data_IF_300638582341
#
_entry.id   IF_300638582341
#
_cell.length_a   1.000
_cell.length_b   1.000
_cell.length_c   1.000
_cell.angle_alpha   90.00
_cell.angle_beta   90.00
_cell.angle_gamma   90.00
#
_symmetry.space_group_name_H-M   'P 1'
#
loop_
_entity.id
_entity.type
_entity.pdbx_description
1 polymer ?
#
# COMPACT_ATOMS: atom_id res chain seq x y z
N UNK A 1 6.56 1.05 16.67
CA UNK A 1 5.45 0.29 15.87
C UNK A 1 4.49 -1.18 17.00
N UNK A 2 4.01 -0.70 17.44
CA UNK A 2 3.12 -1.96 18.53
C UNK A 2 1.65 -1.67 18.50
N UNK A 3 0.95 -2.95 18.65
CA UNK A 3 -0.31 -2.62 18.96
C UNK A 3 -0.21 -2.46 20.48
N UNK A 4 -1.04 -1.89 20.95
CA UNK A 4 -1.62 -2.29 22.86
C UNK A 4 -0.06 -1.32 23.55
N UNK A 5 0.76 -0.32 23.17
CA UNK A 5 1.82 0.13 23.96
C UNK A 5 0.68 1.02 24.32
N UNK A 6 0.98 1.83 25.70
CA UNK A 6 0.40 2.59 26.71
C UNK A 6 0.65 4.32 25.69
N UNK A 7 2.46 4.29 25.45
CA UNK A 7 3.22 5.21 25.07
C UNK A 7 3.68 4.92 24.21
N UNK A 8 4.42 6.46 23.37
CA UNK A 8 4.59 6.83 22.26
C UNK A 8 6.47 6.49 22.05
N UNK A 9 6.95 5.73 21.11
CA UNK A 9 8.28 5.57 21.32
C UNK A 9 8.70 6.30 20.05
N UNK A 10 9.52 7.52 20.30
CA UNK A 10 10.38 8.01 18.84
C UNK A 10 11.91 8.07 18.98
N UNK A 11 12.31 7.49 19.90
CA UNK A 11 13.61 7.14 19.91
C UNK A 11 14.07 5.83 19.18
N UNK A 12 13.40 4.68 18.60
CA UNK A 12 14.11 3.66 18.54
C UNK A 12 12.56 2.79 18.40
N UNK A 13 11.48 2.87 17.78
CA UNK A 13 10.79 2.34 17.11
C UNK A 13 10.92 0.95 16.24
N UNK A 14 9.94 -0.10 16.37
CA UNK A 14 10.52 -0.99 15.28
C UNK A 14 9.95 -0.95 14.14
N UNK A 15 10.68 -0.85 13.07
CA UNK A 15 10.03 -0.71 11.81
C UNK A 15 9.51 -2.11 11.01
N UNK A 16 8.62 -1.81 10.34
CA UNK A 16 8.31 -3.08 9.48
C UNK A 16 6.41 -2.59 8.82
N UNK A 17 6.56 -3.35 7.85
CA UNK A 17 4.99 -3.32 6.74
C UNK A 17 3.67 -3.46 7.20
N UNK A 18 3.60 -4.38 7.80
CA UNK A 18 2.22 -5.14 8.53
C UNK A 18 2.18 -5.01 9.67
N UNK A 19 1.48 -4.22 10.13
CA UNK A 19 0.95 -4.33 11.69
C UNK A 19 -0.39 -4.44 12.64
N UNK A 20 -0.70 -5.26 13.37
CA UNK A 20 -2.19 -5.43 13.77
C UNK A 20 -2.49 -4.32 14.15
N UNK A 21 -3.85 -3.92 13.35
CA UNK A 21 -4.16 -2.69 14.51
C UNK A 21 -4.90 -2.97 16.05
N UNK A 22 -4.89 -4.47 16.28
CA UNK A 22 -5.19 -4.77 17.67
C UNK A 22 -7.11 -4.77 17.44
N UNK A 23 -7.20 -5.28 18.58
CA UNK A 23 -9.01 -5.03 19.04
C UNK A 23 -9.21 -3.70 20.12
N UNK A 24 -8.21 -3.23 20.64
CA UNK A 24 -8.20 -2.35 21.33
C UNK A 24 -7.24 -1.03 21.16
N UNK A 25 -7.09 0.20 21.74
CA UNK A 25 -6.20 1.15 21.56
C UNK A 25 -5.96 1.36 20.00
N UNK A 26 -4.78 2.48 19.81
CA UNK A 26 -4.59 2.98 18.80
C UNK A 26 -3.52 2.66 18.44
N UNK A 27 -2.98 2.72 17.07
CA UNK A 27 -1.79 2.18 16.19
C UNK A 27 -1.10 3.08 15.40
N UNK A 28 -0.21 3.72 15.78
CA UNK A 28 0.21 4.84 15.33
C UNK A 28 1.75 4.34 14.16
N UNK A 29 1.56 4.67 13.04
CA UNK A 29 2.88 4.68 12.35
C UNK A 29 3.21 5.94 11.30
N UNK A 30 4.37 5.92 11.33
CA UNK A 30 5.13 7.14 10.72
C UNK A 30 6.28 6.59 9.34
N UNK A 31 6.18 7.27 8.46
CA UNK A 31 7.25 7.38 7.37
C UNK A 31 7.44 8.02 6.56
N UNK A 32 8.58 8.41 5.89
CA UNK A 32 8.91 9.22 5.25
C UNK A 32 8.16 9.25 3.55
N UNK A 33 8.10 10.27 2.82
CA UNK A 33 7.33 10.26 1.74
C UNK A 33 8.70 10.63 0.82
N UNK A 34 9.46 9.13 0.77
CA UNK A 34 10.73 9.49 -0.49
C UNK A 34 10.72 8.59 -1.38
N UNK A 35 9.51 8.09 -1.35
CA UNK A 35 9.28 7.53 -3.20
C UNK A 35 8.14 7.42 -3.67
N UNK A 36 8.36 8.15 -4.52
CA UNK A 36 7.10 8.89 -5.55
C UNK A 36 6.56 7.97 -5.85
N UNK A 37 5.14 7.54 -6.06
CA UNK A 37 4.29 6.48 -6.69
C UNK A 37 2.67 6.28 -6.09
N UNK A 38 1.82 5.45 -6.40
CA UNK A 38 0.62 4.99 -5.99
C UNK A 38 1.03 3.97 -4.63
N UNK A 39 0.81 3.72 -3.86
CA UNK A 39 1.01 3.39 -3.03
C UNK A 39 -0.45 2.72 -1.95
N UNK A 40 -0.34 1.36 -1.60
CA UNK A 40 -1.40 0.41 -1.42
C UNK A 40 -1.26 0.24 0.21
N UNK A 41 -2.14 1.50 0.56
CA UNK A 41 -2.77 0.91 2.11
C UNK A 41 -4.00 0.23 2.29
N UNK A 42 -3.92 -1.16 2.68
CA UNK A 42 -5.32 -1.93 2.89
C UNK A 42 -5.17 -3.00 4.17
N UNK A 43 -6.35 -3.37 4.39
CA UNK A 43 -6.16 -4.87 5.79
C UNK A 43 -5.63 -5.88 4.91
N UNK A 44 -4.63 -6.82 5.31
CA UNK A 44 -4.25 -7.67 4.39
C UNK A 44 -4.80 -8.65 4.73
N UNK A 45 -5.92 -8.83 5.47
CA UNK A 45 -7.26 -9.71 5.31
C UNK A 45 -7.89 -9.70 3.82
N UNK A 46 -7.77 -10.99 2.92
CA UNK A 46 -8.00 -10.80 1.67
C UNK A 46 -9.83 -10.22 1.37
N UNK A 47 -10.10 -11.33 2.41
CA UNK A 47 -11.72 -10.58 1.95
C UNK A 47 -11.98 -9.51 2.48
N UNK A 48 -11.94 -8.55 3.41
CA UNK A 48 -11.55 -7.62 3.68
C UNK A 48 -11.17 -6.67 2.67
N UNK A 49 -10.27 -7.03 1.98
CA UNK A 49 -9.52 -5.93 0.72
C UNK A 49 -10.70 -5.89 -0.30
N UNK A 50 -10.92 -6.89 -0.89
CA UNK A 50 -11.85 -7.40 -1.77
C UNK A 50 -13.58 -6.62 -1.30
N UNK A 51 -13.74 -6.49 -0.03
CA UNK A 51 -15.00 -5.73 0.58
C UNK A 51 -14.16 -4.43 0.42
N UNK A 52 -13.63 -3.82 0.03
CA UNK A 52 -13.06 -2.58 -0.21
C UNK A 52 -11.96 -1.65 1.01
N UNK A 53 -11.66 -2.71 1.88
CA UNK A 53 -10.66 -2.02 3.09
C UNK A 53 -9.69 -1.70 2.49
N UNK A 54 -9.42 -0.36 1.92
CA UNK A 54 -8.19 -0.22 1.75
C UNK A 54 -7.87 1.55 0.99
N UNK A 55 -6.98 2.06 0.84
CA UNK A 55 -6.49 3.43 0.46
C UNK A 55 -5.10 3.93 -0.41
N UNK A 56 -5.57 4.42 -1.09
CA UNK A 56 -4.34 4.55 -2.05
C UNK A 56 -3.86 5.67 -1.73
N UNK A 57 -1.88 6.03 -1.14
CA UNK A 57 -1.09 7.14 -1.66
C UNK A 57 -0.59 7.58 -2.75
N UNK A 58 -1.36 8.81 -3.25
CA UNK A 58 -0.53 9.32 -4.11
C UNK A 58 0.74 10.58 -3.99
N UNK A 59 1.79 9.56 -3.53
CA UNK A 59 3.08 9.55 -3.24
C UNK A 59 3.75 10.60 -4.50
N UNK A 60 3.64 12.55 -3.73
CA UNK A 60 4.82 13.12 -4.80
C UNK A 60 4.45 12.88 -6.37
N UNK A 61 2.93 13.25 -6.44
CA UNK A 61 2.52 13.18 -8.34
C UNK A 61 2.77 13.54 -8.98
N UNK A 62 3.88 14.97 -8.51
CA UNK A 62 4.54 15.53 -9.99
C UNK A 62 5.40 15.26 -10.31
N UNK A 63 6.14 14.47 -9.58
CA UNK A 63 7.64 13.95 -9.84
C UNK A 63 7.42 12.73 -10.18
N UNK A 64 6.85 11.42 -10.33
CA UNK A 64 6.42 10.24 -10.32
C UNK A 64 6.79 9.60 -11.28
N UNK A 65 6.79 10.54 -12.23
CA UNK A 65 6.72 10.28 -13.60
C UNK A 65 8.13 10.23 -14.34
N UNK A 66 9.54 10.89 -13.45
CA UNK A 66 10.62 11.25 -13.69
C UNK A 66 11.26 9.98 -13.29
N UNK A 67 10.66 9.28 -12.17
CA UNK A 67 11.61 8.20 -11.55
C UNK A 67 10.55 6.91 -11.96
N UNK A 68 9.48 6.71 -11.92
CA UNK A 68 9.06 5.62 -12.71
C UNK A 68 8.88 5.38 -13.84
N UNK A 69 9.82 4.30 -14.93
CA UNK A 69 9.63 4.65 -16.04
C UNK A 69 9.42 2.84 -16.48
N UNK A 70 8.43 2.45 -16.59
CA UNK A 70 7.80 0.76 -16.98
C UNK A 70 8.15 0.28 -18.55
N UNK A 71 8.56 -0.69 -18.41
CA UNK A 71 9.20 -0.89 -19.89
C UNK A 71 7.30 -1.50 -20.48
N UNK A 72 8.31 -0.84 -22.24
CA UNK A 72 7.58 -1.37 -22.74
C UNK A 72 6.37 -2.59 -22.72
N UNK A 73 6.88 -3.73 -22.35
CA UNK A 73 5.99 -5.04 -21.37
C UNK A 73 4.78 -4.64 -20.72
N UNK A 74 4.87 -3.11 -19.49
CA UNK A 74 4.22 -3.14 -18.56
C UNK A 74 2.74 -2.50 -19.39
N UNK A 75 3.12 -1.67 -20.45
CA UNK A 75 1.96 -1.03 -21.31
C UNK A 75 1.15 -2.06 -22.05
N UNK A 76 1.95 -3.39 -22.45
CA UNK A 76 1.32 -4.59 -23.27
C UNK A 76 -0.16 -5.04 -21.65
N UNK A 77 0.11 -5.18 -20.84
CA UNK A 77 -0.14 -5.85 -19.83
C UNK A 77 -1.78 -5.33 -19.85
N UNK A 78 -2.37 -4.15 -20.16
CA UNK A 78 -3.87 -3.57 -19.91
C UNK A 78 -4.62 -4.05 -21.05
N UNK A 79 -3.67 -4.12 -22.04
CA UNK A 79 -4.69 -4.10 -23.54
C UNK A 79 -4.79 -5.99 -23.51
N UNK A 80 -4.06 -6.37 -23.31
CA UNK A 80 -4.01 -7.92 -23.00
C UNK A 80 -5.02 -8.40 -22.06
N UNK A 81 -5.07 -7.96 -20.72
CA UNK A 81 -5.86 -8.42 -19.70
C UNK A 81 -7.46 -8.24 -19.96
N UNK A 82 -7.59 -6.75 -21.01
CA UNK A 82 -8.80 -6.60 -21.33
C UNK A 82 -9.30 -7.28 -22.46
N UNK A 83 -8.84 -7.78 -23.24
CA UNK A 83 -9.00 -8.96 -24.51
C UNK A 83 -9.51 -10.32 -23.74
N UNK A 84 -9.13 -10.64 -22.78
CA UNK A 84 -9.74 -11.99 -22.24
C UNK A 84 -11.31 -12.26 -21.99
N UNK A 85 -11.31 -13.54 -22.51
CA UNK A 85 -12.77 -14.00 -22.23
C UNK A 85 -13.28 -14.07 -21.25
N UNK A 86 -14.43 -14.93 -20.39
CA UNK A 86 -14.90 -14.91 -18.98
C UNK A 86 -14.40 -16.65 -19.17
N UNK A 87 -13.65 -17.56 -19.65
CA UNK A 87 -13.26 -18.78 -20.22
C UNK A 87 -11.57 -18.60 -19.74
N UNK A 88 -11.06 -17.68 -19.87
CA UNK A 88 -9.83 -17.09 -19.61
C UNK A 88 -9.42 -16.42 -18.07
N UNK A 89 -10.30 -15.92 -17.21
CA UNK A 89 -10.32 -15.31 -15.92
C UNK A 89 -10.29 -16.47 -14.94
#
# INVERSE_FOLDING_TARGET
MLSGASTYNYENPVRRDVVSTGNKGDVTIRFRTDNPGPWFLHYRIDWHLEAGLAVIFAEDAGDWNSVIDPTCTHDDLCPKYSSLTPEDL
#
